data_IF_365116010527
#
_entry.id   IF_365116010527
#
_cell.length_a   1.000
_cell.length_b   1.000
_cell.length_c   1.000
_cell.angle_alpha   90.00
_cell.angle_beta   90.00
_cell.angle_gamma   90.00
#
_symmetry.space_group_name_H-M   'P 1'
#
loop_
_entity.id
_entity.type
_entity.pdbx_description
1 polymer ?
#
# COMPACT_ATOMS: atom_id res chain seq x y z
N UNK A 1 13.49 -5.16 19.71
CA UNK A 1 12.69 -5.70 18.58
C UNK A 1 12.45 -5.13 18.02
N UNK A 2 12.32 -2.89 18.13
CA UNK A 2 11.56 -2.11 17.13
C UNK A 2 12.91 -1.75 16.19
N UNK A 3 14.41 -1.68 16.62
CA UNK A 3 15.15 -1.11 15.70
C UNK A 3 15.92 -1.97 14.27
N UNK A 4 15.38 -3.06 14.27
CA UNK A 4 16.01 -4.21 13.65
C UNK A 4 15.14 -3.45 12.25
N UNK A 5 13.96 -3.47 12.20
CA UNK A 5 12.37 -3.30 10.86
C UNK A 5 13.12 -1.46 10.06
N UNK A 6 13.41 -0.60 11.50
CA UNK A 6 14.41 0.99 10.65
C UNK A 6 15.50 0.21 9.96
N UNK A 7 16.19 -0.82 9.78
CA UNK A 7 17.40 -0.99 9.26
C UNK A 7 17.26 -1.48 7.98
N UNK A 8 15.74 -1.99 7.70
CA UNK A 8 15.33 -2.56 6.03
C UNK A 8 14.89 -1.33 5.36
N UNK A 9 14.57 -0.25 5.96
CA UNK A 9 13.71 0.82 5.42
C UNK A 9 14.53 1.28 4.41
N UNK A 10 15.52 1.83 4.28
CA UNK A 10 16.90 1.88 3.47
C UNK A 10 17.19 1.06 2.25
N UNK A 11 17.48 0.15 2.85
CA UNK A 11 17.26 -0.91 1.45
C UNK A 11 16.12 -0.99 0.84
N UNK A 12 14.83 -0.77 1.20
CA UNK A 12 13.74 -1.47 0.48
C UNK A 12 13.26 -0.06 -0.46
N UNK A 13 14.10 1.52 0.29
CA UNK A 13 14.00 2.51 -0.22
C UNK A 13 14.74 2.41 -1.75
N UNK A 14 16.28 2.10 -1.80
CA UNK A 14 16.75 1.41 -2.50
C UNK A 14 16.36 0.40 -3.85
N UNK A 15 15.84 -0.40 -3.19
CA UNK A 15 14.81 -1.19 -4.33
C UNK A 15 13.66 -0.63 -4.82
N UNK A 16 12.97 0.13 -4.57
CA UNK A 16 12.13 0.99 -5.13
C UNK A 16 12.61 1.73 -5.92
N UNK A 17 13.36 3.07 -5.48
CA UNK A 17 14.36 3.75 -6.26
C UNK A 17 14.91 2.62 -7.78
N UNK A 18 15.56 1.81 -7.44
CA UNK A 18 15.74 1.12 -8.69
C UNK A 18 14.91 0.52 -9.52
N UNK A 19 13.45 -0.07 -8.99
CA UNK A 19 12.46 -0.48 -9.57
C UNK A 19 12.06 0.51 -10.72
N UNK A 20 11.53 1.90 -10.26
CA UNK A 20 10.97 2.71 -10.66
C UNK A 20 12.44 3.26 -11.64
N UNK A 21 13.19 3.28 -11.94
CA UNK A 21 14.20 3.87 -13.29
C UNK A 21 14.58 2.50 -13.82
N UNK A 22 14.82 0.94 -13.58
CA UNK A 22 15.01 0.11 -13.86
C UNK A 22 14.19 -0.52 -14.74
N UNK A 23 14.31 -1.75 -15.63
CA UNK A 23 13.57 -2.39 -16.34
C UNK A 23 12.50 -3.53 -16.07
N UNK A 24 12.10 -4.09 -16.65
CA UNK A 24 10.57 -4.84 -16.15
C UNK A 24 10.73 -5.88 -15.55
N UNK A 25 12.25 -6.70 -15.62
CA UNK A 25 13.29 -7.73 -14.50
C UNK A 25 13.10 -7.12 -13.05
N UNK A 26 13.22 -5.97 -12.71
CA UNK A 26 14.32 -5.36 -11.65
C UNK A 26 12.62 -4.75 -11.08
N UNK A 27 11.61 -4.62 -11.59
CA UNK A 27 10.29 -3.84 -11.20
C UNK A 27 9.87 -5.97 -10.54
N UNK A 28 9.55 -6.83 -11.66
CA UNK A 28 9.31 -8.00 -10.91
C UNK A 28 9.99 -8.52 -9.67
N UNK A 29 11.26 -8.25 -9.82
CA UNK A 29 12.21 -8.99 -8.59
C UNK A 29 11.33 -7.43 -7.27
N UNK A 30 11.93 -6.65 -7.51
CA UNK A 30 11.06 -5.95 -6.34
C UNK A 30 9.86 -6.31 -5.68
N UNK A 31 8.88 -6.77 -6.45
CA UNK A 31 7.41 -7.60 -6.16
C UNK A 31 7.46 -8.61 -5.57
N UNK A 32 8.58 -9.40 -5.87
CA UNK A 32 8.91 -10.80 -5.10
C UNK A 32 9.37 -10.28 -3.98
N UNK A 33 10.59 -9.79 -3.71
CA UNK A 33 11.03 -9.73 -2.48
C UNK A 33 10.28 -8.42 -1.57
N UNK A 34 9.23 -7.88 -2.36
CA UNK A 34 8.64 -7.49 -1.20
C UNK A 34 7.16 -8.65 -0.76
N UNK A 35 6.45 -9.18 -1.70
CA UNK A 35 5.69 -10.43 -1.35
C UNK A 35 6.59 -11.33 0.13
N UNK A 36 7.92 -11.34 -0.38
CA UNK A 36 8.73 -12.32 0.71
C UNK A 36 9.11 -11.72 1.81
N UNK A 37 9.45 -10.45 2.00
CA UNK A 37 9.16 -9.92 3.17
C UNK A 37 8.29 -9.55 4.00
N UNK A 38 7.08 -9.66 3.37
CA UNK A 38 5.72 -9.49 3.70
C UNK A 38 5.43 -11.21 4.63
N UNK A 39 5.37 -12.27 3.53
CA UNK A 39 5.09 -13.38 4.04
C UNK A 39 6.34 -13.33 5.39
N UNK A 40 7.39 -13.52 5.39
CA UNK A 40 8.23 -13.61 6.60
C UNK A 40 7.39 -12.66 7.57
N UNK A 41 7.63 -11.59 7.60
CA UNK A 41 6.60 -10.78 8.85
C UNK A 41 5.28 -11.19 9.20
N UNK A 42 4.41 -12.08 8.27
CA UNK A 42 3.24 -13.14 8.79
C UNK A 42 3.91 -13.96 9.68
N UNK A 43 5.11 -14.74 9.41
CA UNK A 43 5.56 -15.60 9.91
C UNK A 43 6.58 -15.29 11.46
N UNK A 44 7.30 -13.93 11.49
CA UNK A 44 7.49 -13.54 12.62
C UNK A 44 6.61 -12.79 13.81
N UNK A 45 6.05 -12.16 12.97
CA UNK A 45 4.46 -11.27 13.78
C UNK A 45 3.27 -12.05 14.18
N UNK A 46 2.92 -12.96 12.80
CA UNK A 46 1.45 -13.60 12.97
C UNK A 46 0.69 -12.60 12.47
N UNK A 47 -0.60 -12.40 12.69
CA UNK A 47 -1.96 -12.05 12.17
C UNK A 47 -2.01 -10.41 12.19
N UNK A 48 -1.16 -9.66 13.11
CA UNK A 48 -0.94 -8.42 13.31
C UNK A 48 -0.23 -7.63 11.93
N UNK A 49 0.40 -8.61 10.96
CA UNK A 49 1.17 -8.12 9.28
C UNK A 49 -0.30 -8.01 8.33
N UNK A 50 -1.25 -9.21 8.96
CA UNK A 50 -2.44 -9.37 7.94
C UNK A 50 -3.32 -8.47 8.31
N UNK A 51 -3.12 -7.90 9.33
CA UNK A 51 -4.77 -7.31 9.75
C UNK A 51 -4.69 -6.00 9.50
N UNK A 52 -2.92 -4.72 9.31
CA UNK A 52 -2.33 -3.68 9.32
C UNK A 52 -2.83 -3.22 7.94
N UNK A 53 -1.89 -4.10 6.44
CA UNK A 53 -2.70 -3.92 5.32
C UNK A 53 -4.21 -4.10 5.13
N UNK A 54 -4.82 -5.07 5.56
CA UNK A 54 -6.42 -5.36 5.48
C UNK A 54 -7.45 -4.03 6.04
N UNK A 55 -6.51 -3.40 6.71
CA UNK A 55 -7.33 -1.88 7.36
C UNK A 55 -6.77 -1.11 6.91
N UNK A 56 -5.48 -1.15 6.16
CA UNK A 56 -5.63 0.49 5.21
C UNK A 56 -6.14 0.29 3.91
N UNK A 57 -6.31 -1.16 3.23
CA UNK A 57 -7.68 -1.41 2.33
C UNK A 57 -8.62 -0.93 2.62
N UNK A 58 -9.41 -1.70 3.44
CA UNK A 58 -10.86 -0.89 4.07
C UNK A 58 -11.09 0.20 3.95
N UNK A 59 -9.77 0.97 5.11
CA UNK A 59 -10.10 2.56 5.09
C UNK A 59 -9.92 3.30 3.34
N UNK A 60 -9.31 2.75 2.57
CA UNK A 60 -8.64 3.42 1.24
C UNK A 60 -10.15 3.21 0.47
N UNK A 61 -10.67 1.78 0.69
CA UNK A 61 -12.10 1.79 -0.29
C UNK A 61 -13.24 2.47 0.01
N UNK A 62 -13.40 2.50 1.71
CA UNK A 62 -14.51 3.39 2.47
C UNK A 62 -14.14 5.14 1.86
N UNK A 63 -13.15 5.20 1.82
CA UNK A 63 -12.69 6.89 0.91
C UNK A 63 -13.07 7.30 0.37
N UNK A 64 -12.16 6.18 -0.50
CA UNK A 64 -12.87 5.87 -2.32
C UNK A 64 -14.64 6.53 -2.60
N UNK A 65 -15.53 5.06 -2.28
CA UNK A 65 -16.42 5.31 -2.22
C UNK A 65 -17.45 6.54 -1.08
N UNK A 66 -16.63 6.90 -0.12
CA UNK A 66 -17.39 8.71 0.24
C UNK A 66 -16.89 9.73 -1.08
N UNK A 67 -15.92 9.50 -1.44
CA UNK A 67 -15.41 9.98 -2.81
C UNK A 67 -16.52 10.22 -4.37
N UNK A 68 -16.69 8.98 -4.69
CA UNK A 68 -17.30 8.86 -5.76
C UNK A 68 -18.96 9.20 -4.75
N UNK A 69 -19.29 8.79 -3.88
CA UNK A 69 -20.88 9.19 -3.91
C UNK A 69 -21.25 10.52 -3.49
N UNK A 70 -20.17 11.24 -2.92
CA UNK A 70 -20.62 12.60 -2.68
C UNK A 70 -19.71 13.21 -3.52
N UNK A 71 -19.34 13.21 -4.86
CA UNK A 71 -19.10 13.68 -5.91
C UNK A 71 -20.48 13.82 -6.66
N UNK A 72 -21.31 12.65 -6.67
CA UNK A 72 -22.66 12.69 -7.18
C UNK A 72 -23.87 13.40 -6.31
N UNK A 73 -23.21 14.27 -5.25
CA UNK A 73 -24.05 14.35 -4.48
C UNK A 73 -23.92 16.25 -4.30
N UNK A 74 -22.75 16.66 -4.69
CA UNK A 74 -21.83 17.95 -5.04
C UNK A 74 -22.76 18.59 -6.16
N UNK A 75 -22.15 17.51 -7.22
CA UNK A 75 -22.37 18.52 -8.78
C UNK A 75 -24.12 18.17 -9.18
N UNK A 76 -24.68 18.00 -8.45
CA UNK A 76 -26.04 17.66 -8.42
C UNK A 76 -27.05 18.78 -8.47
N UNK A 77 -26.63 19.58 -7.63
CA UNK A 77 -27.29 21.10 -7.25
C UNK A 77 -27.41 22.20 -8.01
N UNK A 78 -27.07 22.31 -9.10
CA UNK A 78 -27.59 23.50 -9.85
C UNK A 78 -28.35 22.84 -11.14
N UNK A 79 -29.92 22.44 -11.02
CA UNK A 79 -30.75 22.87 -11.78
C UNK A 79 -31.79 23.98 -10.96
N UNK A 80 -31.32 25.69 -11.41
CA UNK A 80 -32.28 26.36 -11.33
C UNK A 80 -33.55 26.02 -12.16
N UNK A 81 -34.81 26.24 -12.09
CA UNK A 81 -35.69 26.47 -12.47
C UNK A 81 -36.12 27.84 -12.26
#
# INVERSE_FOLDING_TARGET
MGFIALAYLPVLALLAWSARRGDLVERVLFVVNLLALWASAIWLIGYPALIVPALCAAGGFLVFLVFATAGDGIFTRRRPT
#
